data_IF_947979598253
#
_entry.id   IF_947979598253
#
_cell.length_a   1.000
_cell.length_b   1.000
_cell.length_c   1.000
_cell.angle_alpha   90.00
_cell.angle_beta   90.00
_cell.angle_gamma   90.00
#
_symmetry.space_group_name_H-M   'P 1'
#
loop_
_entity.id
_entity.type
_entity.pdbx_description
1 polymer ?
#
# COMPACT_ATOMS: atom_id res chain seq x y z
N UNK A 1 8.75 76.11 63.61
CA UNK A 1 9.78 75.83 62.53
C UNK A 1 9.09 75.74 61.41
N UNK A 2 10.04 76.12 60.02
CA UNK A 2 9.58 76.15 58.64
C UNK A 2 8.77 74.73 58.02
N UNK A 3 8.16 75.03 57.01
CA UNK A 3 6.90 75.83 56.39
C UNK A 3 6.37 75.55 55.12
N UNK A 4 5.19 75.73 54.29
CA UNK A 4 4.49 76.04 53.72
C UNK A 4 3.79 74.47 53.40
N UNK A 5 2.30 74.25 54.00
CA UNK A 5 1.28 74.83 52.65
C UNK A 5 1.12 73.72 51.34
N UNK A 6 -0.17 73.41 51.01
CA UNK A 6 -1.20 73.79 50.89
C UNK A 6 -2.79 73.01 50.19
N UNK A 7 -3.98 72.99 50.72
CA UNK A 7 -4.93 73.08 49.95
C UNK A 7 -5.61 72.34 49.67
N UNK A 8 -6.61 71.41 49.37
CA UNK A 8 -7.27 70.96 49.22
C UNK A 8 -8.34 71.72 47.52
N UNK A 9 -9.03 71.58 47.18
CA UNK A 9 -10.12 71.70 45.94
C UNK A 9 -9.73 71.13 44.36
N UNK A 10 -10.42 70.95 43.59
CA UNK A 10 -12.03 70.44 43.54
C UNK A 10 -12.06 69.64 42.65
N UNK A 11 -13.50 69.39 42.63
CA UNK A 11 -14.34 68.62 41.79
C UNK A 11 -13.53 68.72 40.16
N UNK A 12 -14.46 68.22 39.04
CA UNK A 12 -15.10 67.74 37.95
C UNK A 12 -14.44 67.73 36.68
N UNK A 13 -14.99 66.34 36.01
CA UNK A 13 -15.18 66.41 35.15
C UNK A 13 -13.26 66.03 33.75
N UNK A 14 -13.83 65.11 33.08
CA UNK A 14 -14.00 64.37 31.64
C UNK A 14 -12.60 64.68 31.09
N UNK A 15 -12.06 63.37 29.90
CA UNK A 15 -11.17 63.27 28.85
C UNK A 15 -9.95 63.72 28.56
N UNK A 16 -9.06 62.88 28.43
CA UNK A 16 -8.60 62.56 27.37
C UNK A 16 -7.34 62.20 27.66
N UNK A 17 -6.73 61.19 26.90
CA UNK A 17 -4.98 60.69 26.36
C UNK A 17 -4.05 60.48 27.30
N UNK A 18 -3.30 59.54 27.64
CA UNK A 18 -2.24 58.82 27.01
C UNK A 18 -2.70 57.40 28.45
N UNK A 19 -2.57 56.31 27.73
CA UNK A 19 -1.03 55.25 26.92
C UNK A 19 -0.72 54.87 28.00
N UNK A 20 -0.89 53.24 28.40
CA UNK A 20 0.58 52.34 28.98
C UNK A 20 -0.46 51.09 28.57
N UNK A 21 0.58 50.28 28.30
CA UNK A 21 0.18 49.22 27.81
C UNK A 21 -0.48 47.86 28.66
N UNK A 22 -1.46 47.04 28.56
CA UNK A 22 -1.65 45.49 28.94
C UNK A 22 -1.72 45.26 27.81
N UNK A 23 -0.60 43.91 28.34
CA UNK A 23 -0.73 42.51 27.29
C UNK A 23 -1.95 41.92 26.92
N UNK A 24 -2.10 41.73 25.62
CA UNK A 24 -2.95 40.84 25.24
C UNK A 24 -2.15 39.73 25.17
N UNK A 25 -3.71 38.45 26.22
CA UNK A 25 -3.42 37.37 26.00
C UNK A 25 -3.18 37.06 24.67
N UNK A 26 -2.73 36.60 23.99
CA UNK A 26 -2.59 36.14 22.33
C UNK A 26 -3.13 34.28 23.14
N UNK A 27 -4.22 34.22 21.86
CA UNK A 27 -5.43 33.06 21.80
C UNK A 27 -4.31 32.31 21.16
N UNK A 28 -4.18 30.97 21.27
CA UNK A 28 -3.36 29.76 20.47
C UNK A 28 -4.27 29.92 19.52
N UNK A 29 -2.70 30.24 18.51
CA UNK A 29 -3.14 30.06 17.08
C UNK A 29 -3.43 28.69 16.73
N UNK A 30 -4.96 28.16 16.64
CA UNK A 30 -5.00 27.01 15.74
C UNK A 30 -4.13 27.13 14.47
N UNK A 31 -3.52 25.79 14.40
CA UNK A 31 -2.90 25.47 12.94
C UNK A 31 -4.09 25.44 12.24
N UNK A 32 -3.70 25.75 10.82
CA UNK A 32 -5.01 25.38 9.91
C UNK A 32 -5.39 23.61 9.62
N UNK A 33 -6.06 23.41 10.41
CA UNK A 33 -6.58 22.28 9.79
C UNK A 33 -6.51 22.58 8.51
N UNK A 34 -6.05 21.46 7.62
CA UNK A 34 -5.62 21.16 6.31
C UNK A 34 -7.31 21.04 6.20
N UNK A 35 -7.64 21.74 5.31
CA UNK A 35 -9.07 21.69 4.82
C UNK A 35 -9.06 20.27 3.63
N UNK A 36 -9.19 18.96 4.28
CA UNK A 36 -9.20 18.47 3.28
C UNK A 36 -9.90 18.29 1.89
N UNK A 37 -9.98 17.87 0.46
CA UNK A 37 -10.83 17.68 0.24
C UNK A 37 -12.46 17.27 0.12
N UNK A 38 -13.02 18.37 -0.26
CA UNK A 38 -14.34 17.55 -0.16
C UNK A 38 -14.88 16.37 -0.70
N UNK A 39 -16.03 15.80 -0.07
CA UNK A 39 -16.33 14.61 -1.06
C UNK A 39 -16.92 14.39 -2.20
N UNK A 40 -17.28 15.44 -3.04
CA UNK A 40 -17.66 15.29 -4.24
C UNK A 40 -16.54 15.42 -4.89
N UNK A 41 -15.50 16.45 -4.70
CA UNK A 41 -14.33 16.56 -5.37
C UNK A 41 -13.16 15.43 -5.18
N UNK A 42 -13.42 14.98 -4.29
CA UNK A 42 -12.16 13.16 -3.90
C UNK A 42 -13.61 12.30 -4.90
N UNK A 43 -14.44 12.14 -4.80
CA UNK A 43 -15.55 11.32 -6.18
C UNK A 43 -14.95 11.71 -7.43
N UNK A 44 -14.79 12.85 -7.58
CA UNK A 44 -14.71 12.99 -9.05
C UNK A 44 -13.17 12.75 -9.39
N UNK A 45 -12.02 12.89 -8.27
CA UNK A 45 -10.73 12.19 -8.47
C UNK A 45 -10.61 11.02 -8.35
N UNK A 46 -11.25 10.04 -8.00
CA UNK A 46 -11.17 8.60 -7.94
C UNK A 46 -11.97 8.27 -9.72
N UNK A 47 -12.97 9.15 -9.82
CA UNK A 47 -13.75 8.49 -11.22
C UNK A 47 -12.44 8.62 -12.09
N UNK A 48 -11.50 10.18 -12.34
CA UNK A 48 -10.57 10.57 -13.12
C UNK A 48 -9.73 9.65 -13.38
N UNK A 49 -8.95 9.12 -11.92
CA UNK A 49 -8.29 8.25 -12.02
C UNK A 49 -8.07 6.99 -12.45
N UNK A 50 -9.52 6.19 -12.15
CA UNK A 50 -10.11 5.54 -12.61
C UNK A 50 -10.24 5.55 -14.19
N UNK A 51 -10.33 6.49 -15.01
CA UNK A 51 -10.56 6.73 -16.81
C UNK A 51 -9.18 6.60 -17.02
N UNK A 52 -8.52 7.25 -16.57
CA UNK A 52 -6.91 7.00 -16.73
C UNK A 52 -6.32 6.27 -17.06
N UNK A 53 -6.79 5.41 -15.94
CA UNK A 53 -6.06 3.95 -15.56
C UNK A 53 -6.28 3.07 -16.89
N UNK A 54 -7.89 3.31 -16.45
CA UNK A 54 -8.32 2.18 -17.47
C UNK A 54 -8.05 2.34 -19.20
N UNK A 55 -7.67 3.74 -19.56
CA UNK A 55 -6.97 4.05 -20.99
C UNK A 55 -6.15 3.64 -20.97
N UNK A 56 -4.92 4.00 -20.24
CA UNK A 56 -3.39 2.89 -20.18
C UNK A 56 -3.14 2.24 -19.88
N UNK A 57 -4.29 1.13 -19.72
CA UNK A 57 -4.29 -0.84 -19.35
C UNK A 57 -5.21 -0.70 -20.79
N UNK A 58 -5.95 -0.36 -21.50
CA UNK A 58 -6.38 -0.37 -22.65
C UNK A 58 -5.85 -0.38 -24.14
N UNK A 59 -5.10 1.24 -23.73
CA UNK A 59 -3.83 1.09 -24.89
C UNK A 59 -2.67 0.39 -25.04
N UNK A 60 -2.25 -0.48 -23.62
CA UNK A 60 -1.39 -1.39 -23.72
C UNK A 60 -1.88 -2.78 -24.35
N UNK A 61 -3.33 -3.04 -24.01
CA UNK A 61 -3.96 -4.44 -24.76
C UNK A 61 -3.83 -4.32 -25.81
N UNK A 62 -4.10 -3.06 -26.65
CA UNK A 62 -4.45 -2.57 -27.87
C UNK A 62 -3.37 -2.88 -28.21
N UNK A 63 -2.30 -1.84 -28.18
CA UNK A 63 -0.99 -2.14 -28.66
C UNK A 63 -0.37 -3.38 -28.47
N UNK A 64 -0.11 -4.34 -27.91
CA UNK A 64 -0.13 -5.87 -27.81
C UNK A 64 -1.10 -6.36 -29.03
N UNK A 65 -2.24 -6.03 -29.30
CA UNK A 65 -2.57 -6.57 -30.27
C UNK A 65 -2.49 -7.14 -31.53
N UNK A 66 -2.37 -5.36 -32.22
CA UNK A 66 -2.19 -4.36 -33.06
C UNK A 66 -0.97 -5.14 -33.76
N UNK A 67 0.35 -5.18 -32.98
CA UNK A 67 1.32 -5.63 -32.74
C UNK A 67 1.56 -7.16 -32.75
N UNK A 68 0.62 -8.13 -33.28
CA UNK A 68 0.81 -9.27 -33.03
C UNK A 68 0.64 -9.91 -34.05
N UNK A 69 1.96 -11.16 -34.12
CA UNK A 69 2.13 -11.80 -35.63
C UNK A 69 0.91 -12.36 -36.46
N UNK A 70 -0.12 -12.38 -35.46
CA UNK A 70 -1.76 -12.85 -36.71
C UNK A 70 -2.05 -11.59 -37.15
N UNK A 71 -2.30 -10.70 -36.20
CA UNK A 71 -2.82 -9.64 -37.07
C UNK A 71 -2.17 -8.79 -37.62
N UNK A 72 -0.84 -8.69 -37.82
CA UNK A 72 0.39 -8.22 -38.91
C UNK A 72 -0.26 -8.65 -39.87
N UNK A 73 -0.75 -9.85 -40.37
CA UNK A 73 -0.88 -10.69 -41.50
C UNK A 73 -1.66 -9.77 -42.24
N UNK A 74 -2.97 -9.76 -41.38
CA UNK A 74 -4.17 -9.66 -41.66
C UNK A 74 -5.17 -8.14 -41.62
N UNK A 75 -4.88 -7.02 -40.97
CA UNK A 75 -5.07 -6.11 -40.65
C UNK A 75 -4.86 -4.66 -42.05
N UNK A 76 -6.67 -5.18 -42.18
CA UNK A 76 -6.46 -4.27 -43.30
C UNK A 76 -6.80 -2.65 -42.75
N UNK A 77 -7.09 -2.54 -41.07
CA UNK A 77 -7.15 -1.63 -40.91
C UNK A 77 -5.90 -0.78 -40.57
N UNK A 78 -4.61 -1.48 -40.51
CA UNK A 78 -3.19 -1.06 -40.29
C UNK A 78 -2.87 0.05 -41.83
N UNK A 79 -3.03 -0.82 -42.72
CA UNK A 79 -3.17 -0.38 -44.29
C UNK A 79 -4.07 0.60 -44.58
N UNK A 80 -5.26 0.95 -44.06
CA UNK A 80 -5.69 2.19 -44.36
C UNK A 80 -5.39 3.26 -42.82
N UNK A 81 -4.95 3.36 -41.79
CA UNK A 81 -3.87 3.80 -40.97
C UNK A 81 -2.91 4.74 -41.83
N UNK A 82 -1.77 3.70 -42.12
CA UNK A 82 -0.72 3.71 -42.93
C UNK A 82 -1.08 5.03 -44.24
N UNK A 83 -1.98 4.52 -45.06
CA UNK A 83 -2.14 5.25 -46.11
C UNK A 83 -2.85 6.23 -46.14
N UNK A 84 -3.69 6.47 -44.49
CA UNK A 84 -3.91 8.38 -44.38
C UNK A 84 -2.77 8.96 -44.24
N UNK A 85 -1.73 8.18 -43.09
CA UNK A 85 -0.56 8.90 -42.70
C UNK A 85 -0.03 9.38 -43.92
N UNK A 86 0.21 8.49 -45.21
CA UNK A 86 0.95 9.20 -46.20
C UNK A 86 0.47 10.12 -46.72
N UNK A 87 -0.90 10.07 -46.94
CA UNK A 87 -1.59 10.91 -47.81
C UNK A 87 -1.97 12.18 -46.76
N UNK A 88 -1.88 12.39 -45.38
CA UNK A 88 -2.00 13.70 -45.02
C UNK A 88 -0.20 14.33 -44.33
N UNK A 89 1.08 13.53 -45.03
CA UNK A 89 2.06 13.83 -45.03
C UNK A 89 2.52 13.75 -43.54
N UNK A 90 1.65 13.15 -42.86
CA UNK A 90 1.78 12.94 -40.90
C UNK A 90 3.03 12.04 -40.70
N UNK A 91 3.43 10.99 -41.28
CA UNK A 91 4.16 10.00 -40.99
C UNK A 91 4.78 9.69 -42.85
N UNK A 92 5.97 8.71 -42.69
CA UNK A 92 6.04 8.03 -44.12
C UNK A 92 6.60 6.11 -43.27
N UNK A 93 5.45 5.74 -43.99
CA UNK A 93 5.22 4.06 -43.93
C UNK A 93 6.17 3.51 -43.31
N UNK A 94 6.66 2.91 -42.46
CA UNK A 94 7.94 2.46 -41.52
C UNK A 94 8.26 1.04 -42.54
N UNK A 95 9.56 0.51 -42.91
CA UNK A 95 10.17 -0.58 -43.54
C UNK A 95 9.19 -1.61 -42.81
N UNK A 96 9.19 -2.82 -43.38
CA UNK A 96 9.18 -4.02 -42.52
C UNK A 96 9.61 -4.57 -41.38
N UNK A 97 10.86 -4.14 -41.58
CA UNK A 97 12.17 -4.50 -40.90
C UNK A 97 12.21 -3.52 -39.39
N UNK A 98 11.74 -1.92 -39.33
CA UNK A 98 11.47 -1.07 -38.56
C UNK A 98 10.22 -1.36 -38.08
N UNK A 99 9.34 -1.97 -38.42
CA UNK A 99 7.87 -2.63 -37.92
C UNK A 99 8.04 -3.85 -37.10
N UNK A 100 8.55 -4.52 -38.03
CA UNK A 100 9.20 -5.60 -36.29
C UNK A 100 9.83 -5.88 -35.77
N UNK A 101 10.69 -4.69 -35.41
CA UNK A 101 11.35 -4.26 -34.32
C UNK A 101 10.60 -3.39 -33.77
N UNK A 102 9.57 -2.58 -33.94
CA UNK A 102 8.62 -1.41 -33.19
C UNK A 102 7.83 -2.98 -32.45
N UNK A 103 7.25 -3.93 -33.13
CA UNK A 103 6.24 -4.57 -32.78
C UNK A 103 6.93 -5.79 -32.09
N UNK A 104 8.26 -6.03 -31.60
CA UNK A 104 9.03 -6.65 -30.71
C UNK A 104 9.06 -6.21 -29.80
N UNK A 105 9.13 -4.65 -29.48
CA UNK A 105 9.32 -4.17 -28.46
C UNK A 105 8.40 -3.86 -27.60
N UNK A 106 7.38 -3.52 -28.26
CA UNK A 106 5.88 -3.36 -28.10
C UNK A 106 5.55 -4.52 -27.19
N UNK A 107 5.64 -6.11 -27.95
CA UNK A 107 5.53 -7.23 -27.45
C UNK A 107 6.04 -7.15 -26.20
N UNK A 108 7.17 -7.33 -25.75
CA UNK A 108 8.03 -7.11 -25.10
C UNK A 108 7.96 -6.67 -24.04
N UNK A 109 7.64 -5.39 -23.96
CA UNK A 109 7.26 -4.24 -22.46
C UNK A 109 5.89 -5.14 -22.25
N UNK A 110 4.82 -4.87 -23.31
CA UNK A 110 3.87 -5.44 -22.87
C UNK A 110 3.10 -7.13 -22.04
N UNK A 111 3.74 -7.57 -22.54
CA UNK A 111 4.47 -8.84 -21.88
C UNK A 111 5.04 -9.17 -20.53
N UNK A 112 6.11 -7.88 -20.08
CA UNK A 112 6.90 -7.83 -19.02
C UNK A 112 5.47 -7.31 -18.26
N UNK A 113 4.56 -6.27 -18.57
CA UNK A 113 3.39 -5.28 -17.96
C UNK A 113 2.27 -6.50 -17.12
N UNK A 114 1.59 -7.66 -17.95
CA UNK A 114 1.17 -8.75 -17.83
C UNK A 114 1.71 -10.08 -17.35
N UNK A 115 2.74 -10.55 -17.43
CA UNK A 115 3.25 -11.79 -17.31
C UNK A 115 4.42 -12.00 -16.74
N UNK A 116 4.88 -13.40 -16.13
CA UNK A 116 6.22 -13.14 -16.14
C UNK A 116 7.61 -13.36 -16.59
N UNK A 117 8.16 -11.95 -16.36
CA UNK A 117 9.72 -12.18 -17.52
C UNK A 117 10.80 -13.38 -16.87
N UNK A 118 11.67 -13.67 -17.36
CA UNK A 118 12.74 -13.78 -16.68
C UNK A 118 13.05 -15.40 -16.71
N UNK A 119 12.01 -16.74 -17.42
CA UNK A 119 12.21 -17.76 -17.44
C UNK A 119 13.46 -18.31 -18.43
N UNK A 120 13.70 -19.36 -17.46
CA UNK A 120 15.49 -20.03 -17.77
C UNK A 120 15.32 -21.36 -18.42
N UNK A 121 14.01 -22.10 -18.78
CA UNK A 121 14.27 -23.17 -19.65
C UNK A 121 12.82 -23.02 -20.05
N UNK A 122 11.99 -22.05 -20.46
CA UNK A 122 10.32 -22.60 -20.96
C UNK A 122 10.68 -22.09 -22.29
N UNK A 123 10.18 -22.73 -23.38
CA UNK A 123 10.32 -22.70 -24.36
C UNK A 123 8.88 -21.09 -24.77
N UNK A 124 9.43 -19.78 -24.90
CA UNK A 124 9.00 -19.12 -24.93
C UNK A 124 7.60 -18.38 -25.77
N UNK A 125 7.40 -19.66 -26.56
CA UNK A 125 6.42 -19.75 -27.40
C UNK A 125 5.08 -19.73 -27.16
N UNK A 126 4.62 -20.39 -25.57
CA UNK A 126 3.67 -20.78 -24.91
C UNK A 126 2.94 -19.78 -24.35
N UNK A 127 3.01 -18.63 -23.80
CA UNK A 127 2.84 -17.66 -22.33
C UNK A 127 1.92 -18.25 -21.72
N UNK A 128 0.88 -19.42 -22.59
CA UNK A 128 -0.74 -19.77 -21.41
C UNK A 128 -0.07 -20.79 -20.82
N UNK A 129 0.47 -21.60 -21.06
CA UNK A 129 1.03 -22.65 -20.48
C UNK A 129 1.96 -22.81 -19.22
N UNK A 130 2.64 -21.17 -19.26
CA UNK A 130 3.10 -20.93 -17.94
C UNK A 130 2.26 -20.36 -16.92
N UNK A 131 1.12 -19.80 -17.61
CA UNK A 131 0.20 -19.73 -16.61
C UNK A 131 -0.24 -21.02 -16.06
N UNK A 132 -0.81 -21.60 -16.55
CA UNK A 132 -1.14 -23.16 -16.25
C UNK A 132 0.05 -24.01 -15.38
N UNK A 133 1.40 -23.49 -15.41
CA UNK A 133 2.01 -24.31 -15.01
C UNK A 133 2.65 -23.36 -13.01
N UNK A 134 1.28 -22.44 -13.24
CA UNK A 134 1.64 -21.66 -11.88
C UNK A 134 0.97 -22.46 -10.78
N UNK A 135 -0.13 -23.34 -11.57
CA UNK A 135 -1.23 -23.66 -10.33
C UNK A 135 -1.11 -24.95 -10.83
N UNK A 136 -0.11 -26.15 -11.68
CA UNK A 136 -0.43 -26.94 -12.00
C UNK A 136 1.10 -27.53 -11.82
N UNK A 137 1.11 -28.31 -9.95
CA UNK A 137 2.77 -29.00 -10.29
C UNK A 137 2.86 -30.39 -10.41
N UNK A 138 2.71 -30.26 -11.67
CA UNK A 138 2.94 -31.65 -12.05
C UNK A 138 3.88 -31.66 -13.80
N UNK A 139 3.86 -30.03 -14.05
CA UNK A 139 4.94 -29.77 -14.87
C UNK A 139 6.77 -29.46 -14.36
N UNK A 140 7.58 -29.30 -14.84
CA UNK A 140 8.78 -29.31 -14.36
C UNK A 140 8.69 -28.01 -14.31
N UNK A 141 9.09 -27.40 -12.82
CA UNK A 141 8.65 -25.86 -12.44
C UNK A 141 9.63 -24.68 -13.29
N UNK A 142 9.05 -24.15 -14.18
CA UNK A 142 9.63 -23.45 -14.95
C UNK A 142 10.48 -22.44 -13.77
N UNK A 143 11.88 -22.17 -13.70
CA UNK A 143 12.30 -21.46 -12.57
C UNK A 143 12.51 -19.91 -13.45
N UNK A 144 12.51 -18.48 -12.38
CA UNK A 144 12.56 -17.58 -12.93
C UNK A 144 13.14 -16.88 -12.42
N UNK A 145 13.94 -16.01 -12.94
CA UNK A 145 15.37 -15.33 -13.36
C UNK A 145 14.53 -13.77 -12.65
N UNK A 146 14.94 -12.76 -11.78
CA UNK A 146 14.32 -11.58 -11.29
C UNK A 146 14.94 -11.10 -12.91
N UNK A 147 14.17 -10.24 -13.54
CA UNK A 147 14.70 -9.21 -14.50
C UNK A 147 13.82 -7.90 -14.39
N UNK A 148 14.36 -6.66 -14.96
CA UNK A 148 13.80 -5.19 -15.11
C UNK A 148 12.25 -5.44 -15.38
N UNK A 149 11.84 -6.70 -16.56
CA UNK A 149 10.27 -6.18 -16.55
C UNK A 149 9.81 -6.48 -15.23
N UNK A 150 9.92 -7.08 -14.27
CA UNK A 150 9.41 -7.36 -13.25
C UNK A 150 8.78 -5.87 -12.38
N UNK A 151 9.55 -4.91 -12.83
CA UNK A 151 9.03 -3.56 -12.74
C UNK A 151 7.86 -3.13 -12.85
N UNK A 152 7.67 -3.46 -14.57
CA UNK A 152 6.69 -3.32 -15.32
C UNK A 152 5.43 -4.31 -14.87
N UNK A 153 5.87 -5.29 -14.20
CA UNK A 153 4.69 -5.99 -13.78
C UNK A 153 4.22 -5.50 -12.75
N UNK A 154 5.21 -5.33 -11.53
CA UNK A 154 4.57 -4.31 -10.71
C UNK A 154 3.61 -3.34 -10.64
N UNK A 155 4.17 -2.48 -11.48
CA UNK A 155 3.47 -1.26 -11.77
C UNK A 155 1.87 -1.10 -12.31
N UNK A 156 2.08 -2.27 -13.23
CA UNK A 156 0.45 -2.65 -14.26
C UNK A 156 -0.18 -3.05 -13.26
N UNK A 157 0.25 -4.14 -12.72
CA UNK A 157 -0.45 -4.82 -11.16
C UNK A 157 -1.27 -4.11 -10.43
N UNK A 158 -0.28 -3.08 -10.35
CA UNK A 158 -0.74 -2.25 -8.97
C UNK A 158 -1.88 -1.33 -9.59
N UNK A 159 -1.96 -0.79 -10.83
CA UNK A 159 -2.57 -0.11 -11.24
C UNK A 159 -3.94 -1.06 -11.60
N UNK A 160 -3.92 -2.37 -11.80
CA UNK A 160 -5.15 -3.25 -12.01
C UNK A 160 -5.95 -3.04 -10.65
N UNK A 161 -4.79 -3.66 -9.65
CA UNK A 161 -5.56 -3.67 -8.42
C UNK A 161 -6.07 -2.45 -8.22
N UNK A 162 -6.19 -1.31 -8.57
CA UNK A 162 -6.69 0.06 -8.41
C UNK A 162 -8.25 0.04 -9.39
N UNK A 163 -8.06 -0.41 -10.04
CA UNK A 163 -9.32 -0.74 -11.24
C UNK A 163 -10.03 -1.60 -10.32
N UNK A 164 -9.44 -3.29 -9.81
CA UNK A 164 -10.32 -3.71 -8.97
C UNK A 164 -10.88 -3.21 -7.71
N UNK A 165 -10.39 -2.34 -6.98
CA UNK A 165 -10.95 -1.72 -5.72
C UNK A 165 -11.77 -0.93 -6.42
N UNK A 166 -11.91 0.16 -7.49
CA UNK A 166 -12.58 1.21 -7.35
C UNK A 166 -13.93 0.19 -8.39
N UNK A 167 -14.12 -0.83 -8.74
CA UNK A 167 -15.18 -1.40 -9.35
C UNK A 167 -16.20 -2.55 -8.54
N UNK A 168 -15.24 -3.18 -7.58
CA UNK A 168 -15.84 -3.90 -6.31
C UNK A 168 -16.58 -3.00 -5.13
N UNK A 169 -15.84 -1.72 -5.34
CA UNK A 169 -16.51 -0.68 -4.15
C UNK A 169 -17.57 0.01 -4.46
N UNK A 170 -17.30 0.19 -5.65
CA UNK A 170 -18.84 0.78 -6.03
C UNK A 170 -20.23 -0.51 -6.62
N UNK A 171 -19.74 -1.60 -7.26
CA UNK A 171 -20.86 -2.85 -7.76
C UNK A 171 -20.94 -3.31 -6.45
N UNK A 172 -20.09 -3.70 -5.59
CA UNK A 172 -20.70 -4.65 -4.39
C UNK A 172 -20.54 -4.01 -3.25
N UNK A 173 -19.12 -3.71 -2.80
CA UNK A 173 -18.92 -2.95 -1.31
C UNK A 173 -19.77 -2.07 -0.65
N UNK A 174 -20.26 -0.97 -1.54
CA UNK A 174 -21.51 -0.27 -1.08
C UNK A 174 -22.55 -0.44 -1.20
N UNK A 175 -23.17 -1.10 -1.97
CA UNK A 175 -24.74 -1.99 -1.96
C UNK A 175 -24.54 -2.54 -0.60
N UNK A 176 -23.44 -3.73 -0.62
CA UNK A 176 -23.64 -4.83 0.80
C UNK A 176 -23.43 -3.95 1.58
N UNK A 177 -22.71 -2.68 2.06
CA UNK A 177 -22.51 -1.86 2.99
C UNK A 177 -23.60 -1.53 3.61
N UNK A 178 -24.59 -0.69 3.01
CA UNK A 178 -25.94 0.03 3.28
C UNK A 178 -26.89 -1.44 3.73
N UNK A 179 -26.59 -2.59 3.52
CA UNK A 179 -27.45 -3.45 3.77
C UNK A 179 -26.93 -4.12 5.62
N UNK A 180 -25.91 -3.95 5.57
CA UNK A 180 -25.33 -4.40 6.75
C UNK A 180 -24.94 -3.46 7.95
N UNK A 181 -24.94 -1.92 7.47
CA UNK A 181 -24.31 -1.18 8.43
C UNK A 181 -25.41 -0.77 9.43
N UNK A 182 -25.41 -0.59 11.19
CA UNK A 182 -26.29 -0.52 11.50
C UNK A 182 -27.01 0.90 11.72
N UNK A 183 -28.07 1.96 11.11
CA UNK A 183 -28.82 2.39 11.18
C UNK A 183 -28.34 3.35 12.28
N UNK A 184 -27.94 4.35 12.31
CA UNK A 184 -27.97 5.48 13.60
C UNK A 184 -29.07 5.89 14.83
N UNK A 185 -29.46 5.22 16.48
CA UNK A 185 -30.41 5.17 16.67
C UNK A 185 -30.59 7.03 17.48
N UNK A 186 -30.43 7.50 17.39
CA UNK A 186 -30.32 9.11 17.61
C UNK A 186 -31.29 9.44 17.45
N UNK A 187 -31.91 10.55 18.11
CA UNK A 187 -32.96 12.06 18.09
C UNK A 187 -32.34 13.07 17.13
N UNK A 188 -31.47 12.63 16.23
CA UNK A 188 -30.74 13.89 15.63
C UNK A 188 -32.09 14.31 14.36
N UNK A 189 -31.94 15.43 13.88
CA UNK A 189 -32.85 15.82 12.59
C UNK A 189 -32.54 14.74 11.15
N UNK A 190 -33.41 14.25 10.80
CA UNK A 190 -33.34 13.40 9.48
C UNK A 190 -31.67 13.15 8.60
N UNK A 191 -31.86 14.65 8.31
CA UNK A 191 -30.65 14.90 7.02
C UNK A 191 -29.20 14.53 8.25
N UNK A 192 -28.89 15.07 9.53
CA UNK A 192 -27.63 14.23 9.88
C UNK A 192 -27.67 13.19 10.30
N UNK A 193 -28.79 12.47 10.02
CA UNK A 193 -28.72 11.09 11.11
C UNK A 193 -28.22 10.32 9.11
N UNK A 194 -29.00 10.32 7.89
CA UNK A 194 -28.56 10.13 6.94
C UNK A 194 -26.87 10.29 6.49
N UNK A 195 -26.46 11.77 6.29
CA UNK A 195 -25.20 12.01 6.38
C UNK A 195 -24.33 11.49 7.12
N UNK A 196 -24.66 10.62 8.68
CA UNK A 196 -24.07 10.22 9.81
C UNK A 196 -23.97 8.66 8.88
N UNK A 197 -24.85 7.94 8.98
CA UNK A 197 -25.06 6.77 8.33
C UNK A 197 -24.22 6.48 6.76
N UNK A 198 -24.68 7.34 5.77
CA UNK A 198 -23.64 7.31 4.72
C UNK A 198 -22.32 7.28 4.76
N UNK A 199 -21.79 8.12 5.67
CA UNK A 199 -20.04 8.21 5.90
C UNK A 199 -19.62 6.93 6.74
N UNK A 200 -20.35 6.21 7.19
CA UNK A 200 -20.55 4.65 8.32
C UNK A 200 -20.85 3.39 6.99
N UNK A 201 -21.46 3.79 5.89
CA UNK A 201 -21.60 3.18 4.89
C UNK A 201 -20.31 3.24 3.96
N UNK A 202 -19.50 4.49 3.49
CA UNK A 202 -18.41 4.67 3.39
C UNK A 202 -17.21 3.87 3.73
N UNK A 203 -17.16 4.27 4.92
CA UNK A 203 -15.94 3.19 5.91
C UNK A 203 -16.04 1.83 5.76
N UNK A 204 -17.27 1.69 6.08
CA UNK A 204 -17.51 0.13 5.88
C UNK A 204 -17.10 -0.46 4.57
N UNK A 205 -17.13 0.01 3.92
CA UNK A 205 -16.54 -0.20 2.32
C UNK A 205 -15.26 -0.21 2.08
N UNK A 206 -14.68 1.13 2.27
CA UNK A 206 -13.23 0.89 2.59
C UNK A 206 -12.31 -0.02 3.64
N UNK A 207 -12.79 -0.49 4.26
CA UNK A 207 -12.57 -1.92 5.46
C UNK A 207 -12.61 -2.76 5.23
N UNK A 208 -13.71 -2.88 4.23
CA UNK A 208 -14.29 -3.76 3.85
C UNK A 208 -13.05 -4.32 2.22
N UNK A 209 -12.84 -3.50 1.64
CA UNK A 209 -11.72 -3.82 0.70
C UNK A 209 -10.55 -3.88 1.17
N UNK A 210 -10.17 -2.84 2.25
CA UNK A 210 -8.77 -3.70 3.45
C UNK A 210 -8.63 -4.49 4.06
N UNK A 211 -10.07 -5.67 4.31
CA UNK A 211 -10.09 -6.80 4.61
C UNK A 211 -9.86 -8.14 3.47
N UNK A 212 -10.40 -7.92 2.59
CA UNK A 212 -10.56 -8.70 1.54
C UNK A 212 -8.66 -8.36 0.85
N UNK A 213 -8.00 -7.27 0.80
CA UNK A 213 -6.67 -7.18 0.50
C UNK A 213 -5.77 -8.18 1.02
N UNK A 214 -5.83 -7.96 2.81
CA UNK A 214 -4.99 -8.68 3.12
C UNK A 214 -4.71 -9.84 3.39
N UNK A 215 -6.26 -10.43 3.45
CA UNK A 215 -6.84 -11.86 3.71
C UNK A 215 -6.44 -12.46 2.66
N UNK A 216 -6.42 -12.36 1.22
CA UNK A 216 -5.84 -12.66 -0.18
C UNK A 216 -4.70 -12.81 0.27
N UNK A 217 -3.82 -11.29 0.90
CA UNK A 217 -2.17 -11.26 0.66
C UNK A 217 -1.57 -12.28 1.50
N UNK A 218 -2.46 -12.23 2.60
CA UNK A 218 -1.91 -13.36 4.04
C UNK A 218 -2.55 -14.46 3.11
N UNK A 219 -3.18 -15.38 2.66
CA UNK A 219 -3.21 -16.29 1.95
C UNK A 219 -2.20 -16.88 0.80
N UNK A 220 -2.01 -15.64 -0.43
CA UNK A 220 -1.01 -16.15 -1.08
C UNK A 220 0.44 -16.46 -0.54
N UNK A 221 1.02 -15.15 0.35
CA UNK A 221 2.17 -15.30 1.10
C UNK A 221 1.95 -16.64 2.03
N UNK A 222 1.34 -16.96 2.65
CA UNK A 222 1.06 -18.46 3.46
C UNK A 222 1.46 -19.53 2.50
N UNK A 223 0.67 -19.96 1.32
CA UNK A 223 0.60 -20.41 0.41
C UNK A 223 1.70 -21.02 -0.10
N UNK A 224 3.16 -19.91 0.15
CA UNK A 224 4.21 -20.14 -0.43
C UNK A 224 5.56 -20.26 0.43
N UNK A 225 5.21 -19.38 1.80
CA UNK A 225 6.03 -19.39 3.25
C UNK A 225 5.90 -21.28 3.56
N UNK A 226 4.98 -21.78 3.62
CA UNK A 226 4.62 -23.32 4.66
C UNK A 226 5.66 -24.28 3.54
N UNK A 227 5.81 -23.83 2.49
CA UNK A 227 6.58 -24.67 1.31
C UNK A 227 8.12 -24.58 1.47
N UNK A 228 8.51 -23.51 2.07
CA UNK A 228 10.12 -22.69 2.17
C UNK A 228 10.75 -23.86 3.23
N UNK A 229 11.71 -23.82 3.12
CA UNK A 229 12.81 -24.30 4.15
C UNK A 229 13.13 -24.09 5.56
N UNK A 230 12.98 -22.55 6.17
CA UNK A 230 12.76 -21.78 6.89
C UNK A 230 11.60 -22.15 7.70
N UNK A 231 10.83 -22.50 7.41
CA UNK A 231 9.27 -22.25 7.94
C UNK A 231 9.41 -24.13 8.67
N UNK A 232 8.58 -23.59 9.92
CA UNK A 232 8.02 -22.95 11.08
C UNK A 232 9.20 -22.21 11.49
N UNK A 233 10.27 -22.91 11.77
CA UNK A 233 11.35 -22.36 13.01
C UNK A 233 12.75 -22.19 12.44
N UNK A 234 13.07 -22.80 11.39
CA UNK A 234 14.34 -23.11 11.02
C UNK A 234 15.33 -21.87 10.18
N UNK A 235 15.35 -21.04 11.09
CA UNK A 235 15.93 -19.63 10.63
C UNK A 235 16.99 -19.28 9.89
N UNK A 236 17.86 -20.86 9.80
CA UNK A 236 19.10 -20.72 9.59
C UNK A 236 19.11 -20.74 7.83
N UNK A 237 17.80 -21.32 7.17
CA UNK A 237 17.23 -21.88 5.80
C UNK A 237 17.25 -20.10 5.63
N UNK A 238 17.07 -19.30 6.00
CA UNK A 238 16.92 -17.86 5.37
C UNK A 238 17.98 -17.38 4.45
N UNK A 239 19.35 -18.00 5.12
CA UNK A 239 20.34 -17.43 4.30
C UNK A 239 21.26 -18.63 3.62
N UNK A 240 20.81 -19.56 4.15
CA UNK A 240 21.41 -20.88 3.32
C UNK A 240 21.32 -21.26 2.05
N UNK A 241 22.30 -21.26 1.00
CA UNK A 241 22.56 -21.59 -0.26
C UNK A 241 22.24 -19.63 -0.98
N UNK A 242 22.43 -18.91 -0.14
CA UNK A 242 22.64 -17.37 -0.94
C UNK A 242 23.30 -17.74 -2.01
N UNK A 243 23.79 -16.73 -3.07
CA UNK A 243 22.10 -16.22 -3.68
C UNK A 243 21.53 -16.87 -3.95
N UNK A 244 19.93 -16.58 -4.04
CA UNK A 244 18.88 -17.56 -4.32
C UNK A 244 18.47 -16.27 -5.55
N UNK A 245 19.14 -16.98 -6.55
CA UNK A 245 19.02 -16.34 -8.03
C UNK A 245 17.83 -16.86 -8.67
N UNK A 246 17.10 -17.77 -8.39
CA UNK A 246 16.03 -18.27 -9.00
C UNK A 246 14.94 -18.50 -8.17
N UNK A 247 13.52 -18.47 -8.87
CA UNK A 247 12.74 -18.73 -7.96
C UNK A 247 11.55 -19.75 -8.98
N UNK A 248 10.92 -20.36 -8.55
CA UNK A 248 9.22 -21.11 -8.95
C UNK A 248 8.30 -19.83 -9.41
N UNK A 249 7.41 -20.48 -10.37
CA UNK A 249 6.50 -19.21 -11.10
C UNK A 249 5.59 -18.57 -9.41
N UNK A 250 4.76 -19.48 -8.67
CA UNK A 250 4.09 -19.09 -7.52
C UNK A 250 4.95 -18.09 -6.62
N UNK A 251 6.20 -18.37 -6.14
CA UNK A 251 7.05 -17.97 -5.45
C UNK A 251 7.54 -16.06 -6.04
N UNK A 252 7.71 -16.11 -7.45
CA UNK A 252 7.71 -14.83 -7.80
C UNK A 252 6.86 -13.96 -8.43
N UNK A 253 5.19 -14.68 -8.60
CA UNK A 253 4.42 -14.03 -8.53
C UNK A 253 3.52 -13.30 -7.74
N UNK A 254 3.90 -14.25 -6.18
CA UNK A 254 3.05 -13.69 -4.99
C UNK A 254 4.15 -12.22 -4.45
N UNK A 255 5.28 -12.35 -4.83
CA UNK A 255 6.52 -11.52 -4.26
C UNK A 255 5.91 -10.38 -5.05
N UNK A 256 6.05 -10.50 -6.24
CA UNK A 256 5.65 -9.66 -6.97
C UNK A 256 4.17 -9.21 -7.14
N UNK A 257 3.11 -9.62 -6.82
CA UNK A 257 1.83 -9.23 -6.25
C UNK A 257 1.90 -7.97 -4.79
N UNK A 258 2.89 -8.73 -3.59
CA UNK A 258 3.30 -7.58 -2.95
C UNK A 258 3.69 -6.36 -3.30
N UNK A 259 4.37 -6.51 -4.21
CA UNK A 259 5.29 -5.48 -4.40
C UNK A 259 4.16 -4.50 -5.14
N UNK A 260 3.27 -4.97 -6.27
CA UNK A 260 1.92 -4.79 -6.81
C UNK A 260 0.97 -3.99 -5.71
N UNK A 261 0.89 -4.32 -4.60
CA UNK A 261 -0.15 -4.02 -3.92
C UNK A 261 0.23 -2.98 -2.88
N UNK A 262 1.62 -2.76 -2.44
CA UNK A 262 2.25 -1.76 -2.14
C UNK A 262 1.88 -0.61 -3.53
N UNK A 263 2.45 -0.89 -4.28
CA UNK A 263 2.33 0.62 -5.62
C UNK A 263 1.07 0.72 -5.29
N UNK A 264 0.11 -0.11 -5.30
CA UNK A 264 -1.29 0.13 -5.49
C UNK A 264 -1.85 1.38 -4.43
N UNK A 265 -1.21 0.92 -2.84
CA UNK A 265 -1.59 1.91 -1.42
C UNK A 265 -1.12 2.63 -1.50
N UNK A 266 0.34 3.36 -2.74
CA UNK A 266 0.64 4.22 -1.90
C UNK A 266 -0.14 5.32 -3.17
N UNK A 267 -0.70 5.21 -4.16
CA UNK A 267 -1.66 6.31 -5.00
C UNK A 267 -2.73 6.12 -3.95
N UNK A 268 -3.61 5.07 -3.63
CA UNK A 268 -4.70 5.10 -2.40
C UNK A 268 -4.83 6.37 -1.41
N UNK A 269 -3.37 6.08 -0.90
CA UNK A 269 -3.11 6.54 0.53
C UNK A 269 -3.16 8.65 0.06
N UNK A 270 -3.27 9.28 -1.14
CA UNK A 270 -2.98 10.03 -1.90
C UNK A 270 -4.51 10.43 -2.32
N UNK A 271 -5.29 9.51 -2.11
CA UNK A 271 -7.04 9.87 -3.04
C UNK A 271 -7.99 9.84 -1.54
N UNK A 272 -7.48 8.64 -0.65
CA UNK A 272 -8.07 8.77 0.68
C UNK A 272 -7.77 10.48 1.46
N UNK A 273 -9.08 9.91 2.53
CA UNK A 273 -9.09 11.25 3.30
C UNK A 273 -7.77 11.09 4.35
N UNK A 274 -6.71 12.08 4.72
CA UNK A 274 -5.53 11.99 5.18
C UNK A 274 -6.21 11.94 6.50
N UNK A 275 -5.97 10.93 7.40
CA UNK A 275 -5.64 10.24 8.58
C UNK A 275 -4.55 11.48 9.46
N UNK A 276 -4.92 10.99 10.49
CA UNK A 276 -3.76 11.80 11.60
C UNK A 276 -2.36 11.17 11.23
N UNK A 277 -2.60 9.39 11.27
CA UNK A 277 -0.85 8.78 10.79
C UNK A 277 -0.52 8.95 9.01
N UNK A 278 -1.03 10.02 8.72
CA UNK A 278 -0.72 10.11 7.10
C UNK A 278 0.58 10.00 7.04
N UNK A 279 1.62 10.29 7.43
CA UNK A 279 3.50 10.80 7.36
C UNK A 279 3.77 9.45 7.90
N UNK A 280 3.51 8.80 9.00
CA UNK A 280 3.60 7.53 9.22
C UNK A 280 3.77 6.02 8.41
N UNK A 281 2.01 6.35 7.70
CA UNK A 281 1.59 5.61 6.75
C UNK A 281 2.64 5.37 5.43
N UNK A 282 2.36 6.77 5.22
CA UNK A 282 3.52 7.02 3.77
C UNK A 282 4.79 6.80 4.05
N UNK A 283 5.19 6.89 4.70
CA UNK A 283 7.06 6.39 5.34
C UNK A 283 7.34 4.94 5.42
N UNK A 284 6.29 4.51 5.41
CA UNK A 284 5.65 3.07 5.80
C UNK A 284 5.95 2.28 4.41
N UNK A 285 4.81 2.74 3.42
CA UNK A 285 5.12 2.02 2.26
C UNK A 285 6.25 2.24 1.51
N UNK A 286 6.87 3.55 1.44
CA UNK A 286 8.51 3.97 0.76
C UNK A 286 9.46 2.61 1.44
N UNK A 287 9.12 2.58 2.73
CA UNK A 287 10.28 1.57 3.08
C UNK A 287 10.41 0.06 3.18
N UNK A 288 8.86 -0.13 2.62
CA UNK A 288 8.30 -1.39 2.37
C UNK A 288 8.71 -1.56 1.09
N UNK A 289 8.56 -0.84 0.56
CA UNK A 289 8.99 -0.92 -1.35
C UNK A 289 10.09 -0.61 -1.22
N UNK A 290 11.39 -0.35 -0.85
CA UNK A 290 12.23 -0.47 -0.74
C UNK A 290 12.99 -2.25 -0.15
N UNK A 291 12.02 -2.43 0.75
CA UNK A 291 12.07 -3.62 1.55
C UNK A 291 12.17 -4.84 0.68
N UNK A 292 11.13 -4.77 0.23
CA UNK A 292 10.21 -5.63 -0.62
C UNK A 292 11.54 -5.64 -2.08
N UNK A 293 11.95 -4.81 -2.65
CA UNK A 293 12.84 -4.52 -4.08
C UNK A 293 14.10 -4.86 -3.54
N UNK A 294 14.85 -4.43 -2.82
CA UNK A 294 15.89 -4.71 -2.11
C UNK A 294 16.55 -6.23 -1.97
N UNK A 295 15.07 -6.80 -1.10
CA UNK A 295 15.56 -8.26 -0.61
C UNK A 295 15.24 -9.20 -2.47
N UNK A 296 14.95 -8.46 -2.94
CA UNK A 296 14.63 -9.22 -4.67
C UNK A 296 15.64 -9.28 -5.34
N UNK A 297 15.44 -7.51 -5.54
CA UNK A 297 17.22 -7.52 -6.23
C UNK A 297 18.33 -8.15 -5.68
N UNK A 298 18.69 -8.24 -4.56
CA UNK A 298 20.04 -8.61 -3.81
C UNK A 298 19.83 -10.31 -3.32
N UNK A 299 18.76 -11.06 -3.91
CA UNK A 299 18.87 -12.34 -4.12
C UNK A 299 18.69 -12.75 -2.75
N UNK A 300 17.96 -12.93 -1.65
CA UNK A 300 17.49 -12.90 -0.42
C UNK A 300 15.92 -13.08 0.09
N UNK A 301 15.08 -13.30 -1.04
CA UNK A 301 13.67 -13.28 -1.03
C UNK A 301 12.85 -13.52 0.09
N UNK A 302 13.39 -14.82 0.64
CA UNK A 302 13.16 -15.69 1.75
C UNK A 302 13.05 -14.79 3.16
N UNK A 303 14.27 -14.16 3.07
CA UNK A 303 13.68 -13.15 4.35
C UNK A 303 12.22 -11.83 3.85
N UNK A 304 12.04 -11.53 2.71
CA UNK A 304 11.17 -10.79 2.89
C UNK A 304 9.92 -11.79 3.29
N UNK A 305 9.44 -13.00 2.82
CA UNK A 305 8.52 -13.71 2.49
C UNK A 305 8.41 -13.91 3.88
N UNK A 306 9.37 -14.30 4.77
CA UNK A 306 8.83 -14.08 6.54
C UNK A 306 8.77 -12.53 7.22
N UNK A 307 8.66 -11.96 6.60
CA UNK A 307 8.56 -10.39 7.25
C UNK A 307 6.93 -10.17 6.81
N UNK A 308 6.60 -10.28 5.21
CA UNK A 308 5.49 -10.17 4.41
C UNK A 308 4.55 -11.22 5.56
N UNK A 309 4.88 -12.29 5.65
CA UNK A 309 3.60 -13.48 6.78
C UNK A 309 3.34 -12.86 7.75
N UNK A 310 4.58 -11.98 8.05
CA UNK A 310 4.28 -11.16 9.25
C UNK A 310 3.40 -10.05 9.64
N UNK A 311 3.63 -9.64 8.87
CA UNK A 311 2.65 -8.11 9.03
C UNK A 311 1.29 -8.75 8.21
N UNK A 312 0.80 -9.26 7.46
CA UNK A 312 -0.79 -8.96 7.61
C UNK A 312 -1.89 -9.55 8.35
N UNK A 313 -1.50 -11.11 9.26
CA UNK A 313 -2.58 -11.19 10.16
C UNK A 313 -2.81 -10.50 11.14
N UNK A 314 -2.50 -9.04 11.97
CA UNK A 314 -2.89 -8.37 12.60
C UNK A 314 -4.11 -7.45 12.03
N UNK A 315 -3.79 -7.04 10.64
CA UNK A 315 -4.54 -6.26 9.90
C UNK A 315 -5.76 -6.31 9.68
N UNK A 316 -5.76 -7.68 8.84
CA UNK A 316 -7.09 -8.72 8.67
C UNK A 316 -8.15 -8.46 9.63
N UNK A 317 -7.60 -8.83 11.40
CA UNK A 317 -8.10 -8.83 12.45
C UNK A 317 -8.76 -7.67 13.23
N UNK A 318 -7.80 -6.27 12.87
CA UNK A 318 -8.45 -4.93 12.92
C UNK A 318 -9.38 -4.68 12.04
N UNK A 319 -9.37 -4.72 10.91
CA UNK A 319 -10.18 -4.61 9.85
C UNK A 319 -11.56 -5.17 10.10
N UNK A 320 -11.35 -6.35 10.31
CA UNK A 320 -12.78 -7.48 10.86
C UNK A 320 -13.34 -6.43 12.06
N UNK A 321 -12.50 -6.25 13.26
CA UNK A 321 -13.37 -5.55 14.49
C UNK A 321 -13.67 -4.63 14.12
N UNK A 322 -13.58 -3.82 12.97
CA UNK A 322 -13.84 -2.06 12.67
C UNK A 322 -15.13 -2.81 11.61
N UNK A 323 -15.51 -3.83 11.10
CA UNK A 323 -16.55 -3.85 10.63
C UNK A 323 -17.81 -4.46 11.11
N UNK A 324 -17.38 -5.56 12.34
CA UNK A 324 -18.03 -5.66 13.54
C UNK A 324 -18.58 -4.66 14.72
N UNK A 325 -18.11 -3.77 14.52
CA UNK A 325 -18.13 -2.09 14.79
C UNK A 325 -19.54 -1.59 14.53
N UNK A 326 -19.24 -1.74 12.84
CA UNK A 326 -20.46 -0.44 12.00
C UNK A 326 -21.08 -1.36 11.64
N UNK A 327 -21.33 -2.69 11.77
CA UNK A 327 -22.76 -3.62 12.44
C UNK A 327 -23.66 -3.73 13.57
N UNK A 328 -22.57 -3.07 14.76
CA UNK A 328 -23.03 -2.74 15.93
C UNK A 328 -22.72 -4.08 16.72
N UNK A 329 -22.51 -5.07 16.39
CA UNK A 329 -21.61 -6.11 17.07
C UNK A 329 -20.71 -5.81 18.07
N UNK A 330 -21.02 -4.95 19.23
CA UNK A 330 -19.67 -4.53 19.68
C UNK A 330 -19.00 -5.67 20.80
N UNK A 331 -19.72 -6.28 21.04
CA UNK A 331 -18.90 -7.42 22.16
C UNK A 331 -18.31 -8.16 21.26
N UNK A 332 -18.78 -8.95 19.84
CA UNK A 332 -17.46 -9.37 19.24
C UNK A 332 -16.74 -8.26 18.38
N UNK A 333 -16.78 -7.35 18.54
CA UNK A 333 -16.15 -6.53 17.78
C UNK A 333 -15.26 -6.51 19.62
N UNK A 334 -15.42 -6.45 20.45
CA UNK A 334 -14.50 -6.10 21.64
C UNK A 334 -13.35 -7.39 21.24
N UNK A 335 -14.05 -8.41 21.38
CA UNK A 335 -12.84 -9.81 21.10
C UNK A 335 -11.99 -9.50 20.15
N UNK A 336 -12.34 -9.49 19.20
CA UNK A 336 -11.51 -9.50 17.79
C UNK A 336 -10.69 -8.25 18.03
N UNK A 337 -11.00 -6.93 18.70
CA UNK A 337 -9.78 -6.35 19.21
C UNK A 337 -9.01 -7.05 19.61
N UNK A 338 -9.37 -7.31 20.89
CA UNK A 338 -8.63 -8.10 21.62
C UNK A 338 -7.41 -9.37 21.14
N UNK A 339 -7.79 -10.11 20.21
CA UNK A 339 -7.17 -11.15 19.20
C UNK A 339 -6.20 -10.34 18.44
N UNK A 340 -6.58 -9.18 17.82
CA UNK A 340 -5.79 -8.37 17.08
C UNK A 340 -4.86 -8.04 17.83
N UNK A 341 -5.00 -7.53 19.19
CA UNK A 341 -3.59 -6.62 19.91
C UNK A 341 -2.63 -8.05 20.20
N UNK A 342 -3.03 -9.10 21.12
CA UNK A 342 -2.50 -10.82 20.30
C UNK A 342 -1.23 -11.05 19.40
N UNK A 343 -2.39 -10.99 18.35
CA UNK A 343 -1.74 -11.01 16.71
C UNK A 343 -0.42 -10.17 17.07
N UNK A 344 -1.07 -9.10 17.06
CA UNK A 344 0.14 -7.94 16.52
C UNK A 344 1.14 -7.66 17.10
N UNK A 345 1.14 -8.39 18.87
CA UNK A 345 2.57 -8.32 19.70
C UNK A 345 3.87 -10.06 18.82
N UNK A 346 2.37 -10.75 18.67
CA UNK A 346 3.47 -11.56 18.33
C UNK A 346 4.21 -11.81 17.11
N UNK A 347 3.75 -11.08 15.71
CA UNK A 347 3.63 -11.42 14.99
C UNK A 347 4.88 -10.07 14.83
N UNK A 348 4.80 -9.23 15.14
CA UNK A 348 5.42 -7.82 14.73
C UNK A 348 5.86 -7.43 15.73
N UNK A 349 6.16 -7.84 16.88
CA UNK A 349 7.54 -7.92 17.83
C UNK A 349 7.96 -8.78 18.22
N UNK A 350 7.80 -10.51 18.29
CA UNK A 350 8.33 -10.92 19.11
C UNK A 350 8.52 -11.54 17.64
N UNK A 351 8.28 -12.13 17.06
CA UNK A 351 8.30 -13.00 15.44
C UNK A 351 9.42 -12.03 14.80
N UNK A 352 8.91 -10.77 14.36
CA UNK A 352 9.61 -9.86 13.40
C UNK A 352 10.56 -9.48 14.09
N UNK A 353 11.27 -9.65 15.64
CA UNK A 353 12.32 -9.17 16.15
C UNK A 353 13.46 -10.56 16.25
N UNK A 354 12.89 -11.55 15.96
CA UNK A 354 13.62 -12.85 15.91
C UNK A 354 13.67 -12.76 14.11
N UNK A 355 13.54 -12.71 13.22
CA UNK A 355 13.83 -12.34 11.85
C UNK A 355 14.76 -11.22 11.76
N UNK A 356 14.53 -10.06 12.63
CA UNK A 356 15.53 -9.10 12.77
C UNK A 356 16.80 -9.43 13.21
N UNK A 357 16.93 -10.46 14.17
CA UNK A 357 18.13 -10.85 14.80
C UNK A 357 18.61 -11.91 13.93
N UNK A 358 17.99 -12.80 13.37
CA UNK A 358 18.83 -13.73 12.01
C UNK A 358 19.30 -12.78 11.02
N UNK A 359 19.07 -11.43 10.43
CA UNK A 359 19.46 -10.62 9.50
C UNK A 359 20.84 -10.49 9.99
N UNK A 360 21.01 -9.37 11.66
CA UNK A 360 21.95 -9.40 11.92
C UNK A 360 23.33 -9.88 12.41
N UNK A 361 22.73 -11.29 13.29
CA UNK A 361 23.47 -12.07 13.37
C UNK A 361 23.83 -13.22 12.20
N UNK A 362 23.06 -14.06 11.78
CA UNK A 362 22.77 -15.26 10.52
C UNK A 362 23.73 -14.80 9.53
N UNK A 363 23.61 -13.54 8.92
CA UNK A 363 23.50 -13.03 7.61
C UNK A 363 25.39 -12.93 7.47
N UNK A 364 25.91 -12.15 8.45
CA UNK A 364 27.56 -12.02 8.47
C UNK A 364 27.82 -13.14 8.64
N UNK A 365 27.24 -14.29 9.50
CA UNK A 365 28.13 -15.37 9.91
C UNK A 365 28.13 -16.55 8.83
N UNK A 366 27.12 -16.31 7.84
CA UNK A 366 27.38 -17.36 6.66
C UNK A 366 27.43 -16.73 5.30
N UNK A 367 27.77 -15.51 5.48
CA UNK A 367 27.55 -14.93 3.83
C UNK A 367 28.91 -14.24 3.88
N UNK A 368 29.63 -14.25 2.84
CA UNK A 368 30.87 -13.64 2.97
C UNK A 368 30.22 -12.13 2.20
N UNK A 369 30.63 -11.29 2.70
CA UNK A 369 30.12 -9.72 2.23
C UNK A 369 31.51 -9.64 0.97
N UNK A 370 30.53 -9.21 -0.18
CA UNK A 370 31.63 -8.55 -1.03
C UNK A 370 31.95 -7.10 -0.96
N UNK A 371 32.78 -6.24 -1.62
CA UNK A 371 33.37 -4.78 -1.70
C UNK A 371 32.36 -3.86 -3.02
N UNK A 372 32.48 -4.71 -3.83
CA UNK A 372 31.26 -4.63 -5.03
C UNK A 372 29.67 -4.76 -5.08
N UNK A 373 29.03 -4.24 -5.49
CA UNK A 373 27.81 -4.74 -5.80
C UNK A 373 27.73 -5.58 -7.18
N UNK A 374 27.33 -6.95 -7.13
CA UNK A 374 27.23 -7.46 -8.15
C UNK A 374 25.59 -8.01 -9.03
N UNK A 375 25.24 -7.27 -9.67
CA UNK A 375 23.67 -7.31 -10.11
C UNK A 375 23.39 -8.75 -10.94
N UNK A 376 24.49 -9.14 -12.16
CA UNK A 376 24.57 -10.32 -12.36
C UNK A 376 24.66 -11.59 -11.95
N UNK A 377 25.71 -12.05 -10.98
CA UNK A 377 25.27 -13.16 -10.28
C UNK A 377 24.50 -12.91 -8.94
N UNK A 378 23.95 -11.90 -8.60
CA UNK A 378 22.89 -11.54 -7.08
C UNK A 378 23.28 -11.64 -5.76
N UNK A 379 25.00 -11.38 -6.06
CA UNK A 379 25.76 -11.39 -4.94
C UNK A 379 25.43 -10.32 -4.41
N UNK A 380 24.53 -8.79 -4.02
CA UNK A 380 24.18 -7.48 -3.41
C UNK A 380 25.00 -7.06 -2.36
N UNK A 381 24.97 -8.40 -1.55
CA UNK A 381 25.18 -7.33 -0.33
C UNK A 381 27.13 -7.56 0.15
N UNK A 382 26.96 -6.47 0.24
CA UNK A 382 28.12 -5.50 0.94
C UNK A 382 27.83 -4.82 2.03
N UNK A 383 28.55 -4.68 2.46
CA UNK A 383 28.57 -4.11 4.16
C UNK A 383 27.87 -2.91 4.16
N UNK A 384 27.87 -1.58 2.86
CA UNK A 384 26.93 -0.91 2.96
C UNK A 384 25.62 -1.23 2.54
N UNK A 385 25.39 -2.18 1.84
CA UNK A 385 23.71 -2.50 1.54
C UNK A 385 22.99 -3.78 2.80
N UNK A 386 23.60 -4.40 3.47
CA UNK A 386 23.86 -5.34 4.45
C UNK A 386 22.81 -4.17 5.76
N UNK A 387 24.12 -2.93 6.02
CA UNK A 387 23.58 -1.84 6.79
C UNK A 387 22.42 -1.02 6.39
N UNK A 388 22.51 -0.59 5.44
CA UNK A 388 20.99 0.22 5.02
C UNK A 388 19.56 -0.87 4.49
N UNK A 389 19.77 -1.75 4.96
CA UNK A 389 18.97 -3.03 4.67
C UNK A 389 18.42 -3.25 6.23
N UNK A 390 19.79 -3.71 7.15
CA UNK A 390 19.32 -3.34 8.61
C UNK A 390 18.70 -1.46 9.41
N UNK A 391 19.06 -1.06 8.77
CA UNK A 391 18.11 0.45 9.42
C UNK A 391 17.15 0.46 8.92
N UNK A 392 16.59 0.39 7.77
CA UNK A 392 15.24 -0.11 7.07
C UNK A 392 13.96 -1.30 7.76
N UNK A 393 14.88 -2.02 8.05
CA UNK A 393 14.49 -3.21 9.00
C UNK A 393 14.18 -1.89 10.64
N UNK A 394 15.19 -1.47 10.47
CA UNK A 394 14.88 -0.51 12.01
C UNK A 394 13.82 0.27 12.06
N UNK A 395 13.62 1.43 11.17
CA UNK A 395 12.82 2.01 10.69
C UNK A 395 11.22 1.38 10.52
N UNK A 396 11.19 0.54 10.18
CA UNK A 396 10.06 -0.38 10.16
C UNK A 396 9.82 -0.63 11.54
N UNK A 397 10.85 -1.11 12.22
CA UNK A 397 10.03 -1.59 13.89
C UNK A 397 10.18 -0.13 14.58
N UNK A 398 10.42 0.68 14.37
CA UNK A 398 10.10 2.56 15.07
C UNK A 398 8.66 2.54 14.46
N UNK A 399 8.36 2.27 13.56
CA UNK A 399 6.98 2.97 13.18
C UNK A 399 5.84 1.97 13.67
N UNK A 400 6.20 0.38 13.59
CA UNK A 400 5.69 -0.52 14.30
C UNK A 400 4.94 -0.30 15.78
N UNK A 401 5.81 0.32 16.60
CA UNK A 401 6.04 0.82 17.80
C UNK A 401 5.23 2.14 18.01
N UNK A 402 5.48 2.90 16.81
CA UNK A 402 4.41 3.74 17.46
C UNK A 402 2.73 3.62 17.36
N UNK A 403 2.54 2.88 16.05
CA UNK A 403 1.21 2.42 16.00
C UNK A 403 0.59 1.24 17.60
N UNK A 404 1.82 0.31 17.95
CA UNK A 404 1.68 -0.26 19.19
C UNK A 404 1.23 0.91 20.22
N UNK A 405 1.65 1.86 20.62
CA UNK A 405 1.65 3.07 21.84
C UNK A 405 0.21 3.32 21.29
N UNK A 406 -0.26 4.01 20.11
CA UNK A 406 -1.72 3.87 19.65
C UNK A 406 -2.71 2.79 20.15
N UNK A 407 -2.56 1.75 19.75
CA UNK A 407 -3.19 0.25 20.39
C UNK A 407 -3.46 0.13 21.47
N UNK A 408 -2.14 0.60 22.48
CA UNK A 408 -2.25 0.20 23.71
C UNK A 408 -3.37 1.59 24.50
N UNK A 409 -2.95 2.65 23.74
CA UNK A 409 -3.85 3.86 24.36
C UNK A 409 -5.34 3.72 24.16
N UNK A 410 -5.32 3.00 22.92
CA UNK A 410 -6.95 2.32 22.74
C UNK A 410 -7.82 1.27 23.80
N UNK A 411 -6.84 0.48 24.01
CA UNK A 411 -7.16 -0.54 25.20
C UNK A 411 -6.65 0.11 27.00
N UNK A 412 -6.20 1.10 26.90
CA UNK A 412 -6.35 1.33 28.32
C UNK A 412 -7.95 2.50 28.49
N UNK A 413 -8.03 2.90 27.02
CA UNK A 413 -9.40 3.22 27.29
C UNK A 413 -11.11 2.55 26.94
N UNK A 414 -10.51 1.49 26.50
CA UNK A 414 -11.55 0.26 27.09
C UNK A 414 -11.70 0.09 28.05
N UNK A 415 -10.66 -0.15 28.90
CA UNK A 415 -10.54 -0.87 29.93
C UNK A 415 -10.85 0.22 31.37
N UNK A 416 -10.56 1.73 30.89
CA UNK A 416 -11.61 2.33 31.46
C UNK A 416 -12.64 2.84 31.56
N UNK A 417 -12.82 3.36 30.38
CA UNK A 417 -14.45 3.83 29.87
C UNK A 417 -15.66 3.09 29.01
N UNK A 418 -15.03 2.14 28.86
CA UNK A 418 -15.73 1.02 28.47
C UNK A 418 -16.28 0.50 26.75
N UNK A 419 -15.69 1.19 25.78
CA UNK A 419 -16.03 0.85 24.48
C UNK A 419 -14.10 1.43 23.69
N UNK A 420 -13.93 0.31 22.93
CA UNK A 420 -13.20 0.54 21.71
C UNK A 420 -12.93 1.40 20.71
N UNK A 421 -12.39 2.87 20.64
CA UNK A 421 -12.48 3.95 19.63
C UNK A 421 -11.28 4.44 19.70
N UNK A 422 -10.75 3.79 17.65
CA UNK A 422 -9.82 3.86 16.76
C UNK A 422 -9.39 5.62 16.68
N UNK A 423 -8.52 6.07 17.65
CA UNK A 423 -7.93 7.60 16.85
C UNK A 423 -7.48 8.30 15.64
N UNK A 424 -7.50 6.89 14.97
CA UNK A 424 -6.66 6.98 13.36
C UNK A 424 -8.06 7.17 12.97
N UNK A 425 -9.26 7.35 12.59
CA UNK A 425 -10.33 7.21 11.58
C UNK A 425 -11.59 8.20 12.54
N UNK A 426 -11.83 8.35 14.06
CA UNK A 426 -12.57 8.76 14.40
C UNK A 426 -12.76 9.83 14.81
N UNK A 427 -11.72 11.23 14.26
CA UNK A 427 -11.78 12.08 15.05
C UNK A 427 -13.12 13.73 14.66
N UNK A 428 -14.19 13.02 14.07
CA UNK A 428 -15.37 13.82 13.67
C UNK A 428 -16.44 12.93 13.93
N UNK A 429 -16.35 11.74 14.99
CA UNK A 429 -17.73 11.02 15.55
C UNK A 429 -18.64 11.50 16.54
N UNK A 430 -17.55 11.96 17.71
CA UNK A 430 -18.62 11.92 18.66
C UNK A 430 -18.44 13.35 19.66
N UNK A 431 -18.09 14.63 18.60
CA UNK A 431 -18.40 16.00 18.98
C UNK A 431 -19.78 16.15 19.10
N UNK A 432 -20.64 16.05 19.41
CA UNK A 432 -21.65 16.30 20.32
C UNK A 432 -21.18 17.75 21.46
#
# INVERSE_FOLDING_TARGET
MAKKARRTAKKSSAKKNQSTASMAKSEPTTEPVQKGLGATKRGSLELIGTLVVGAILTTLVVAHGVTSPAYRKTSHIMEHVWSLGEATGLYKRPTAAAWHAIARQVHTFTRSCFFLSGAVSSDETKPWSAVRSMWDASVPLAQYQRSWGDVYFALTWGMILYMIRTVLTHLVLLPVSRILVKRPDSKLSPAIQQHRFERKVCRFAEQSWIVILYTTSLVMVMSVVVKMPFWPTKLEFLWRDYPHTTMDALTKVVYLWEASNYVHQLFVINLEERRSDFWQMLIHHIVTLFLIGGSFTASFYRVGYAILALMDPADVCLGTAKLLKYMGWQTVCDIMFGVFMVVWTITRHILYAVVWYSCYRDAPAVISFKTSVDLASGHMLTQTTYTVFLVLLGVLQFILLIWFGMIVNVAVHVLTKGKAVDSRSDQDSDSD
#
